data_IF_627113755389
#
_entry.id   IF_627113755389
#
_cell.length_a   1.000
_cell.length_b   1.000
_cell.length_c   1.000
_cell.angle_alpha   90.00
_cell.angle_beta   90.00
_cell.angle_gamma   90.00
#
_symmetry.space_group_name_H-M   'P 1'
#
loop_
_entity.id
_entity.type
_entity.pdbx_description
1 polymer ?
#
# COMPACT_ATOMS: atom_id res chain seq x y z
N UNK A 1 7.55 5.04 -23.38
CA UNK A 1 5.81 5.71 -23.20
C UNK A 1 5.50 4.65 -22.20
N UNK A 2 4.85 5.31 -21.08
CA UNK A 2 4.14 4.78 -19.91
C UNK A 2 2.64 5.08 -19.70
N UNK A 3 1.61 4.00 -20.02
CA UNK A 3 -0.04 4.92 -20.10
C UNK A 3 -0.39 4.10 -18.44
N UNK A 4 0.00 3.34 -17.95
CA UNK A 4 -0.25 2.36 -16.80
C UNK A 4 0.59 2.30 -15.69
N UNK A 5 0.84 2.29 -14.63
CA UNK A 5 1.99 2.51 -13.60
C UNK A 5 1.29 1.92 -12.53
N UNK A 6 1.47 0.43 -12.42
CA UNK A 6 1.03 -0.27 -10.93
C UNK A 6 2.50 -0.53 -10.12
N UNK A 7 2.52 0.39 -8.78
CA UNK A 7 3.25 0.09 -7.65
C UNK A 7 2.68 -1.39 -6.85
N UNK A 8 3.03 -2.13 -7.08
CA UNK A 8 2.43 -3.45 -6.57
C UNK A 8 4.26 -3.85 -5.92
N UNK A 9 5.14 -3.44 -5.97
CA UNK A 9 6.15 -4.17 -5.26
C UNK A 9 5.56 -3.80 -3.64
N UNK A 10 6.48 -4.60 -2.64
CA UNK A 10 6.14 -4.91 -1.63
C UNK A 10 6.99 -5.69 -0.48
N UNK A 11 7.17 -5.26 0.56
CA UNK A 11 8.25 -6.46 1.13
C UNK A 11 7.62 -6.50 2.66
N UNK A 12 7.01 -7.85 3.08
CA UNK A 12 6.79 -8.09 4.49
C UNK A 12 7.32 -9.16 5.57
N UNK A 13 7.73 -9.05 6.45
CA UNK A 13 8.62 -9.80 7.40
C UNK A 13 9.64 -10.48 6.88
N UNK A 14 10.54 -9.51 6.16
CA UNK A 14 11.79 -9.93 5.63
C UNK A 14 12.72 -9.29 6.90
N UNK A 15 13.70 -9.91 6.63
CA UNK A 15 15.07 -9.35 7.63
C UNK A 15 15.49 -7.94 7.33
N UNK A 16 15.51 -6.86 8.44
CA UNK A 16 15.34 -5.69 8.47
C UNK A 16 16.80 -5.28 8.64
N UNK A 17 17.09 -3.92 8.12
CA UNK A 17 18.72 -3.46 8.01
C UNK A 17 18.25 -1.97 7.32
N UNK A 18 19.05 -1.01 7.53
CA UNK A 18 19.04 0.56 7.54
C UNK A 18 19.78 0.57 6.01
N UNK A 19 18.97 1.04 5.53
CA UNK A 19 19.46 1.27 3.70
C UNK A 19 20.17 2.76 4.27
N UNK A 20 21.15 3.00 2.76
CA UNK A 20 22.19 4.00 2.37
C UNK A 20 21.14 5.69 2.68
N UNK A 21 19.91 5.50 2.22
CA UNK A 21 19.74 6.73 2.74
C UNK A 21 18.94 7.33 4.09
N UNK A 22 19.47 5.93 5.19
CA UNK A 22 19.15 6.21 6.47
C UNK A 22 17.87 5.25 7.03
N UNK A 23 17.13 4.96 6.10
CA UNK A 23 15.36 4.63 6.43
C UNK A 23 15.38 2.83 6.42
N UNK A 24 14.87 2.17 7.05
CA UNK A 24 14.41 0.66 7.37
C UNK A 24 14.45 0.51 5.84
N UNK A 25 14.72 -1.01 5.57
CA UNK A 25 14.34 -1.28 4.20
C UNK A 25 13.16 -2.01 3.58
N UNK A 26 12.11 -2.50 4.47
CA UNK A 26 10.52 -2.08 4.99
C UNK A 26 10.15 -0.98 4.39
N UNK A 27 10.13 -0.22 5.32
CA UNK A 27 9.93 1.44 4.26
C UNK A 27 10.19 1.80 3.26
N UNK A 28 11.30 1.46 2.80
CA UNK A 28 11.79 2.02 1.72
C UNK A 28 11.32 0.79 0.58
N UNK A 29 11.21 -0.23 0.56
CA UNK A 29 10.61 -0.74 -0.07
C UNK A 29 8.52 -0.54 -0.76
N UNK A 30 8.27 -0.51 0.74
CA UNK A 30 6.62 -0.41 0.31
C UNK A 30 6.34 1.19 0.39
N UNK A 31 6.96 2.27 0.44
CA UNK A 31 6.78 3.62 0.41
C UNK A 31 7.79 4.33 -0.27
N UNK A 32 9.05 4.65 0.49
CA UNK A 32 9.97 5.53 -0.12
C UNK A 32 10.15 5.47 -1.96
N UNK A 33 10.12 3.84 -2.38
CA UNK A 33 11.12 3.89 -3.34
C UNK A 33 9.43 4.01 -4.34
N UNK A 34 7.97 3.33 -4.27
CA UNK A 34 7.10 3.50 -4.96
C UNK A 34 6.52 5.11 -5.35
N UNK A 35 6.64 5.88 -4.07
CA UNK A 35 6.94 6.96 -4.11
C UNK A 35 7.44 8.27 -5.02
N UNK A 36 8.76 7.92 -5.06
CA UNK A 36 9.73 8.37 -5.81
C UNK A 36 9.62 8.12 -7.59
N UNK A 37 8.93 7.01 -7.79
CA UNK A 37 8.35 6.64 -8.96
C UNK A 37 7.01 7.05 -9.57
N UNK A 38 6.36 7.31 -8.19
CA UNK A 38 4.95 7.35 -8.87
C UNK A 38 5.20 9.10 -8.86
N UNK A 39 5.91 10.35 -8.33
CA UNK A 39 6.47 11.49 -8.39
C UNK A 39 6.99 11.76 -9.86
N UNK A 40 7.81 10.95 -9.72
CA UNK A 40 8.59 11.04 -11.26
C UNK A 40 7.93 11.12 -12.27
N UNK A 41 6.40 10.09 -12.31
CA UNK A 41 6.00 9.78 -13.49
C UNK A 41 4.68 9.91 -13.58
N UNK A 42 3.83 10.38 -12.32
CA UNK A 42 2.37 11.02 -12.53
C UNK A 42 2.57 12.79 -13.50
N UNK A 43 3.61 13.61 -13.87
CA UNK A 43 3.16 14.55 -14.68
C UNK A 43 2.85 13.65 -15.84
N UNK A 44 3.63 12.99 -16.64
CA UNK A 44 3.77 12.16 -17.27
C UNK A 44 2.31 11.33 -17.97
N UNK A 45 1.80 10.79 -17.02
CA UNK A 45 1.03 9.91 -16.90
C UNK A 45 -0.41 10.94 -16.84
N UNK A 46 -0.54 11.66 -16.58
CA UNK A 46 -1.27 12.78 -16.31
C UNK A 46 -1.48 13.52 -17.57
N UNK A 47 -0.30 13.99 -18.47
CA UNK A 47 -0.25 14.39 -19.96
C UNK A 47 -1.05 14.10 -20.43
N UNK A 48 -0.98 12.12 -21.07
CA UNK A 48 -1.50 11.04 -21.55
C UNK A 48 -2.82 10.55 -21.01
N UNK A 49 -3.33 10.79 -20.32
CA UNK A 49 -4.21 10.45 -19.92
C UNK A 49 -4.13 9.17 -19.16
N UNK A 50 -2.93 8.80 -18.94
CA UNK A 50 -3.11 7.47 -17.86
C UNK A 50 -2.86 7.17 -16.85
N UNK A 51 -2.91 5.87 -16.16
CA UNK A 51 -3.28 5.60 -14.66
C UNK A 51 -2.36 5.30 -13.67
N UNK A 52 -2.37 5.50 -12.67
CA UNK A 52 -1.49 4.98 -11.49
C UNK A 52 -2.39 3.79 -10.71
N UNK A 53 -1.86 3.21 -10.32
CA UNK A 53 -2.55 1.98 -9.21
C UNK A 53 -1.31 1.90 -8.15
N UNK A 54 -1.47 2.35 -6.87
CA UNK A 54 -0.49 1.92 -5.62
C UNK A 54 -1.50 0.81 -4.90
N UNK A 55 -0.31 -0.16 -4.91
CA UNK A 55 -1.15 -1.59 -4.14
C UNK A 55 -0.94 -1.12 -2.48
N UNK A 56 -1.85 -1.01 -1.67
CA UNK A 56 -2.33 -0.48 -0.32
C UNK A 56 -2.16 -2.21 0.46
N UNK A 57 -2.73 -1.82 1.41
CA UNK A 57 -3.22 -2.81 2.71
C UNK A 57 -3.55 -2.12 4.05
N UNK A 58 -4.85 -3.61 3.84
CA UNK A 58 -5.83 -3.19 5.33
C UNK A 58 -4.41 -2.87 6.58
N UNK A 59 -3.18 -3.16 6.39
CA UNK A 59 -2.58 -3.16 7.34
C UNK A 59 -1.93 -1.24 7.62
N UNK A 60 -2.14 -0.83 6.66
CA UNK A 60 -2.37 1.07 7.56
C UNK A 60 -3.17 1.31 8.47
N UNK A 61 -3.61 0.57 8.76
CA UNK A 61 -4.80 0.59 10.52
C UNK A 61 -3.90 0.25 11.25
N UNK A 62 -3.27 -0.59 11.44
CA UNK A 62 -2.03 -1.05 12.60
C UNK A 62 -1.70 -0.25 13.42
N UNK A 63 -1.31 0.88 12.92
CA UNK A 63 -0.67 2.52 13.94
C UNK A 63 -1.12 3.25 13.28
N UNK A 64 -0.86 4.45 13.66
CA UNK A 64 -0.63 5.47 13.47
C UNK A 64 0.84 6.20 12.71
N UNK A 65 1.07 7.29 12.40
CA UNK A 65 2.29 7.55 11.67
C UNK A 65 2.97 8.34 13.04
N UNK A 66 4.03 8.18 13.28
CA UNK A 66 4.70 8.78 14.45
C UNK A 66 6.42 9.30 13.73
N UNK A 67 5.97 11.07 14.12
CA UNK A 67 7.28 11.81 13.51
C UNK A 67 8.20 11.50 13.88
N UNK A 68 8.19 11.16 15.12
CA UNK A 68 10.06 10.83 15.69
C UNK A 68 10.37 9.57 15.46
N UNK A 69 9.58 8.81 14.73
CA UNK A 69 9.86 7.44 14.56
C UNK A 69 9.11 7.24 12.57
N UNK A 70 9.92 7.51 11.68
CA UNK A 70 8.88 7.90 10.84
C UNK A 70 8.84 6.87 10.05
N UNK A 71 9.84 5.72 10.13
CA UNK A 71 10.39 4.61 8.68
C UNK A 71 9.69 3.23 10.41
N UNK A 72 9.82 3.79 11.49
CA UNK A 72 9.30 2.52 12.71
C UNK A 72 10.33 1.21 12.88
N UNK A 73 11.76 2.50 12.83
CA UNK A 73 12.79 1.85 13.26
C UNK A 73 13.06 0.92 14.40
N UNK A 74 12.42 1.88 15.26
CA UNK A 74 13.00 1.21 16.61
C UNK A 74 11.23 0.08 16.91
N UNK A 75 10.45 -0.33 16.26
CA UNK A 75 9.28 -0.91 16.13
C UNK A 75 9.65 -2.79 15.64
N UNK A 76 9.76 -3.11 16.53
CA UNK A 76 9.23 -4.43 16.49
C UNK A 76 8.47 -5.32 15.88
N UNK A 77 7.40 -5.53 15.61
CA UNK A 77 6.38 -5.83 15.83
C UNK A 77 6.78 -5.70 13.82
N UNK A 78 6.50 -6.93 12.76
CA UNK A 78 6.49 -6.84 11.68
C UNK A 78 5.41 -5.83 11.05
N UNK A 79 4.22 -6.39 11.59
CA UNK A 79 2.63 -5.57 10.90
C UNK A 79 2.43 -3.98 10.98
N UNK A 80 3.25 -3.48 12.45
CA UNK A 80 3.14 -2.04 12.49
C UNK A 80 3.93 -1.27 11.65
N UNK A 81 5.38 -2.26 11.11
CA UNK A 81 6.38 -1.46 10.30
C UNK A 81 5.86 -1.41 8.90
N UNK A 82 5.46 -2.67 8.44
CA UNK A 82 4.74 -2.71 7.20
C UNK A 82 3.35 -2.21 6.94
N UNK A 83 2.51 -2.21 8.11
CA UNK A 83 1.56 -1.31 7.82
C UNK A 83 1.95 0.89 8.44
N UNK A 84 2.34 0.76 8.74
CA UNK A 84 3.21 2.40 8.98
C UNK A 84 3.45 2.68 7.40
N UNK A 85 4.67 1.46 6.45
CA UNK A 85 4.84 2.37 5.55
C UNK A 85 3.50 2.42 4.42
N UNK A 86 2.87 1.03 4.36
CA UNK A 86 1.64 1.31 3.67
C UNK A 86 0.51 2.53 3.95
N UNK A 87 0.82 2.71 5.31
CA UNK A 87 0.28 4.15 5.36
C UNK A 87 0.56 5.37 5.06
N UNK A 88 2.33 5.72 4.99
CA UNK A 88 2.17 6.44 4.05
C UNK A 88 2.38 6.42 2.70
N UNK A 89 2.11 5.44 2.03
CA UNK A 89 1.86 5.72 0.89
C UNK A 89 0.88 5.51 0.29
N UNK A 90 -0.40 5.23 1.27
CA UNK A 90 -1.83 5.52 0.81
C UNK A 90 -1.96 7.18 0.95
N UNK A 91 -1.89 7.93 2.38
CA UNK A 91 -2.21 9.29 2.26
C UNK A 91 -1.29 9.83 1.77
N UNK A 92 -0.05 10.01 1.69
CA UNK A 92 0.57 10.79 0.77
C UNK A 92 -0.07 10.91 -0.74
N UNK A 93 -0.43 9.62 -1.31
CA UNK A 93 -0.95 10.07 -3.01
C UNK A 93 -2.21 10.42 -2.37
N UNK A 94 -3.53 10.19 -1.82
CA UNK A 94 -4.01 10.97 -1.53
C UNK A 94 -4.38 12.23 -1.18
N UNK A 95 -2.53 12.95 -0.90
CA UNK A 95 -2.95 14.56 -1.10
C UNK A 95 -2.16 15.27 -1.99
N UNK A 96 -2.13 14.47 -3.11
CA UNK A 96 -1.87 15.04 -4.34
C UNK A 96 -2.62 15.02 -4.97
N UNK A 97 -3.82 16.30 -4.76
CA UNK A 97 -4.42 16.67 -5.75
C UNK A 97 -4.95 16.81 -6.61
N UNK A 98 -3.38 17.41 -7.56
CA UNK A 98 -3.56 17.48 -8.22
C UNK A 98 -3.91 16.63 -9.62
N UNK A 99 -3.21 14.96 -9.23
CA UNK A 99 -3.38 14.06 -10.15
C UNK A 99 -4.80 13.48 -9.65
N UNK A 100 -5.91 13.64 -9.06
CA UNK A 100 -6.99 13.36 -9.01
C UNK A 100 -7.62 12.64 -10.11
N UNK A 101 -8.08 11.58 -10.51
CA UNK A 101 -8.59 10.95 -11.37
C UNK A 101 -7.20 10.19 -12.43
N UNK A 102 -5.92 10.84 -12.06
CA UNK A 102 -4.85 9.94 -12.17
C UNK A 102 -4.38 8.61 -11.18
N UNK A 103 -4.37 8.43 -9.68
CA UNK A 103 -4.33 7.90 -9.02
C UNK A 103 -5.30 6.99 -8.38
N UNK A 104 -5.18 5.52 -8.43
CA UNK A 104 -6.00 4.84 -7.89
C UNK A 104 -5.10 3.90 -6.84
N UNK A 105 -6.05 4.32 -5.43
CA UNK A 105 -5.43 3.45 -4.15
C UNK A 105 -5.86 1.86 -4.48
N UNK A 106 -5.14 0.77 -4.55
CA UNK A 106 -6.01 -0.93 -4.05
C UNK A 106 -5.41 -1.79 -3.22
N UNK A 107 -6.48 -2.27 -2.67
CA UNK A 107 -5.97 -3.66 -2.10
C UNK A 107 -6.42 -4.67 -2.18
N UNK A 108 -5.42 -5.63 -2.28
CA UNK A 108 -6.01 -7.02 -3.34
C UNK A 108 -6.69 -8.02 -2.11
N UNK A 109 -7.08 -7.27 -0.96
CA UNK A 109 -8.25 -8.38 -0.36
C UNK A 109 -6.85 -9.26 0.50
N UNK A 110 -7.10 -9.91 1.12
CA UNK A 110 -5.92 -11.43 2.50
C UNK A 110 -5.73 -12.43 1.01
N UNK A 111 -4.49 -12.69 0.61
CA UNK A 111 -4.03 -13.81 -0.35
C UNK A 111 -3.30 -14.84 -0.12
N UNK A 112 -3.37 -16.03 -0.01
CA UNK A 112 -2.18 -17.10 0.42
C UNK A 112 -1.18 -16.31 -0.99
N UNK A 113 -0.09 -16.11 -0.50
CA UNK A 113 1.01 -15.68 -1.37
C UNK A 113 2.28 -16.08 -0.29
N UNK A 114 3.18 -16.29 -1.14
CA UNK A 114 4.57 -16.59 -0.14
C UNK A 114 4.71 -15.86 1.17
N UNK A 115 4.41 -15.15 1.40
CA UNK A 115 3.69 -14.30 2.87
C UNK A 115 3.74 -15.24 4.02
N UNK A 116 2.83 -16.14 3.80
CA UNK A 116 2.80 -17.14 4.77
C UNK A 116 3.33 -18.44 4.64
N UNK A 117 4.53 -18.62 3.96
CA UNK A 117 5.51 -20.07 3.58
C UNK A 117 6.42 -19.65 4.91
N UNK A 118 6.39 -18.53 5.54
CA UNK A 118 7.20 -18.69 6.79
C UNK A 118 6.62 -18.95 8.35
N UNK A 119 5.19 -19.62 8.00
CA UNK A 119 5.28 -20.45 8.99
C UNK A 119 5.71 -22.17 9.48
N UNK A 120 6.00 -22.42 10.58
CA UNK A 120 6.42 -23.44 10.37
C UNK A 120 5.62 -24.93 10.15
N UNK A 121 6.06 -25.34 9.67
CA UNK A 121 5.23 -26.77 8.56
C UNK A 121 4.27 -27.39 9.15
N UNK A 122 4.26 -27.65 10.29
CA UNK A 122 3.29 -28.00 11.22
C UNK A 122 1.86 -26.86 11.28
N UNK A 123 1.83 -26.21 11.43
CA UNK A 123 1.36 -25.03 11.86
C UNK A 123 0.84 -24.26 10.19
N UNK A 124 1.64 -24.63 9.25
CA UNK A 124 1.16 -24.09 8.11
C UNK A 124 0.34 -25.30 7.75
N UNK A 125 0.75 -26.23 7.84
CA UNK A 125 -0.49 -27.48 7.77
C UNK A 125 -2.01 -27.65 8.14
N UNK A 126 -1.66 -26.98 9.41
CA UNK A 126 -2.97 -27.16 9.72
C UNK A 126 -4.03 -25.88 9.45
N UNK A 127 -3.19 -24.51 9.27
CA UNK A 127 -3.84 -23.61 8.71
C UNK A 127 -4.26 -23.42 7.39
N UNK A 128 -3.57 -24.13 6.27
CA UNK A 128 -3.62 -24.10 4.68
C UNK A 128 -5.23 -24.61 4.56
N UNK A 129 -5.72 -25.42 4.93
CA UNK A 129 -7.20 -25.53 4.39
C UNK A 129 -8.05 -24.28 4.42
N UNK A 130 -8.15 -23.90 6.03
CA UNK A 130 -9.28 -22.77 6.61
C UNK A 130 -8.54 -21.32 5.43
N UNK A 131 -7.36 -21.50 5.62
CA UNK A 131 -6.72 -20.57 4.73
C UNK A 131 -6.98 -20.16 3.28
N UNK A 132 -7.29 -21.51 2.51
CA UNK A 132 -7.71 -21.23 1.05
C UNK A 132 -9.64 -21.05 0.88
N UNK A 133 -9.89 -21.43 2.18
CA UNK A 133 -11.83 -20.83 2.39
C UNK A 133 -11.23 -19.49 2.85
N UNK A 134 -10.51 -18.56 3.57
CA UNK A 134 -11.09 -17.67 3.69
C UNK A 134 -10.45 -16.75 3.46
N UNK A 135 -9.03 -16.95 2.36
CA UNK A 135 -8.21 -15.70 1.49
C UNK A 135 -8.54 -16.14 0.15
N UNK A 136 -8.35 -15.00 -0.53
CA UNK A 136 -8.73 -14.66 -1.87
C UNK A 136 -7.81 -15.86 -2.38
N UNK A 137 -7.71 -16.18 -4.07
CA UNK A 137 -6.96 -16.62 -4.69
C UNK A 137 -6.17 -15.36 -5.51
N UNK A 138 -4.70 -15.70 -5.54
CA UNK A 138 -3.96 -14.35 -6.40
C UNK A 138 -4.79 -13.72 -7.39
N UNK A 139 -5.60 -14.62 -8.20
CA UNK A 139 -6.41 -13.98 -9.79
C UNK A 139 -7.26 -13.24 -9.19
N UNK A 140 -8.04 -13.92 -8.53
CA UNK A 140 -9.57 -13.11 -7.92
C UNK A 140 -8.83 -11.67 -6.90
N UNK A 141 -7.93 -11.92 -6.27
CA UNK A 141 -7.29 -10.49 -5.93
C UNK A 141 -6.90 -9.49 -6.93
N UNK A 142 -5.78 -9.85 -8.09
CA UNK A 142 -5.51 -8.94 -8.82
C UNK A 142 -6.87 -8.30 -9.44
N UNK A 143 -7.67 -8.45 -9.20
CA UNK A 143 -8.94 -7.66 -9.60
C UNK A 143 -9.22 -6.50 -9.20
N UNK A 144 -9.26 -6.46 -7.81
CA UNK A 144 -8.94 -4.70 -7.58
C UNK A 144 -7.97 -3.98 -8.43
N UNK A 145 -6.74 -4.34 -8.28
CA UNK A 145 -5.69 -4.15 -9.10
C UNK A 145 -6.08 -3.38 -10.21
N UNK A 146 -7.01 -4.26 -11.30
CA UNK A 146 -7.40 -4.08 -12.00
C UNK A 146 -8.10 -2.95 -12.47
N UNK A 147 -9.23 -3.74 -11.13
CA UNK A 147 -10.66 -2.37 -11.29
C UNK A 147 -9.76 -1.17 -11.49
N UNK A 148 -8.66 -0.86 -10.45
CA UNK A 148 -7.89 0.39 -10.23
C UNK A 148 -7.35 0.94 -11.33
N UNK A 149 -7.28 0.25 -12.78
CA UNK A 149 -6.61 0.77 -13.70
C UNK A 149 -7.93 1.91 -14.51
N UNK A 150 -9.01 1.17 -14.17
CA UNK A 150 -10.56 2.02 -14.95
C UNK A 150 -11.33 2.73 -14.10
N UNK A 151 -11.20 2.28 -13.00
CA UNK A 151 -12.39 2.77 -12.14
C UNK A 151 -12.00 4.21 -11.78
N UNK A 152 -12.99 5.33 -11.70
CA UNK A 152 -12.48 7.08 -11.61
C UNK A 152 -12.86 6.82 -10.05
N UNK A 153 -11.63 7.26 -9.10
CA UNK A 153 -12.08 7.63 -7.30
C UNK A 153 -11.23 8.72 -7.22
N UNK A 154 -12.47 8.82 -5.88
CA UNK A 154 -12.55 10.39 -4.98
C UNK A 154 -11.71 10.38 -4.30
N UNK A 155 -11.03 11.56 -3.77
CA UNK A 155 -9.88 11.77 -2.43
C UNK A 155 -10.92 10.54 -1.87
N UNK A 156 -9.72 10.36 -0.56
CA UNK A 156 -10.16 9.24 0.17
C UNK A 156 -10.61 7.86 -0.22
N UNK A 157 -10.97 7.91 -1.33
CA UNK A 157 -11.17 6.68 -1.80
C UNK A 157 -10.51 5.24 -2.32
N UNK A 158 -10.85 4.52 -2.00
CA UNK A 158 -9.80 3.32 -2.34
C UNK A 158 -10.79 2.12 -2.87
N UNK A 159 -10.05 1.04 -3.61
CA UNK A 159 -10.52 -0.34 -4.31
C UNK A 159 -10.25 -1.15 -3.23
N UNK A 160 -10.95 -2.30 -2.93
CA UNK A 160 -10.86 -2.78 -2.41
C UNK A 160 -12.10 -4.70 -2.32
N UNK A 161 -11.66 -5.68 -1.62
CA UNK A 161 -12.99 -6.55 -1.54
C UNK A 161 -14.12 -6.24 -1.06
N UNK A 162 -15.26 -6.12 -1.58
CA UNK A 162 -16.27 -6.07 -1.25
C UNK A 162 -16.65 -6.51 0.50
N UNK A 163 -16.72 -7.54 0.59
CA UNK A 163 -16.65 -7.96 2.41
C UNK A 163 -15.84 -8.07 2.93
N UNK A 164 -15.68 -7.23 4.15
CA UNK A 164 -14.89 -6.88 5.05
C UNK A 164 -13.09 -6.40 4.61
N UNK A 165 -13.11 -5.88 3.43
CA UNK A 165 -11.73 -5.73 2.69
C UNK A 165 -11.03 -7.52 2.69
N UNK A 166 -11.51 -8.52 2.94
CA UNK A 166 -10.82 -9.29 2.42
C UNK A 166 -10.86 -10.53 1.24
N UNK A 167 -12.23 -10.19 1.37
CA UNK A 167 -12.67 -11.17 -0.10
C UNK A 167 -13.90 -10.62 -0.60
N UNK A 168 -14.13 -11.26 -2.06
CA UNK A 168 -15.41 -10.68 -3.04
C UNK A 168 -14.68 -10.17 -4.45
N UNK A 169 -15.64 -9.28 -4.90
CA UNK A 169 -15.38 -8.24 -5.89
C UNK A 169 -14.56 -7.29 -5.55
N UNK A 170 -13.96 -6.52 -6.61
CA UNK A 170 -13.59 -4.95 -5.89
C UNK A 170 -14.59 -4.05 -5.93
N UNK A 171 -14.76 -3.50 -5.26
CA UNK A 171 -15.74 -2.19 -4.69
C UNK A 171 -14.77 -0.85 -4.36
N UNK A 172 -15.04 0.46 -4.65
CA UNK A 172 -14.85 1.22 -4.62
C UNK A 172 -15.66 2.04 -3.15
N UNK A 173 -14.61 2.19 -2.19
CA UNK A 173 -14.76 2.68 -0.72
C UNK A 173 -13.91 4.07 -0.36
N UNK A 174 -14.84 4.54 0.42
CA UNK A 174 -14.16 5.47 1.29
C UNK A 174 -13.39 5.27 2.62
N UNK A 175 -12.29 5.50 2.66
CA UNK A 175 -11.43 5.41 3.59
C UNK A 175 -11.29 6.51 4.86
N UNK A 176 -11.81 5.94 5.45
CA UNK A 176 -12.06 6.93 6.92
C UNK A 176 -11.22 6.91 8.27
N UNK A 177 -9.68 6.00 7.73
CA UNK A 177 -8.54 5.51 8.81
C UNK A 177 -7.61 6.51 9.31
N UNK A 178 -7.77 7.72 8.55
CA UNK A 178 -6.59 9.05 8.61
C UNK A 178 -7.36 10.37 8.70
N UNK A 179 -6.99 11.12 9.75
CA UNK A 179 -8.00 12.41 9.84
C UNK A 179 -7.22 13.34 8.87
N UNK A 180 -7.62 14.27 8.62
CA UNK A 180 -7.25 15.41 7.48
C UNK A 180 -5.87 15.91 8.36
N UNK A 181 -5.36 16.18 9.69
CA UNK A 181 -4.25 16.68 10.45
C UNK A 181 -3.20 15.87 9.98
N UNK A 182 -3.76 14.22 9.99
CA UNK A 182 -2.37 13.65 9.88
C UNK A 182 -2.16 13.15 8.62
N UNK A 183 -3.15 13.34 7.91
CA UNK A 183 -2.81 12.86 6.20
C UNK A 183 -1.85 13.87 5.75
N UNK A 184 -2.45 15.74 6.12
CA UNK A 184 -1.75 16.37 5.52
C UNK A 184 0.16 16.62 6.16
N UNK A 185 0.68 15.67 7.47
CA UNK A 185 1.78 15.68 8.34
C UNK A 185 2.05 14.59 7.36
N UNK A 186 1.58 13.42 7.02
CA UNK A 186 2.67 12.70 6.30
C UNK A 186 2.72 13.19 4.60
N UNK A 187 1.87 13.77 4.65
CA UNK A 187 2.41 14.30 2.92
C UNK A 187 3.21 15.54 3.28
N UNK A 188 3.73 16.32 4.43
CA UNK A 188 4.82 16.91 4.71
C UNK A 188 6.27 16.54 4.76
N UNK A 189 6.03 15.41 5.71
CA UNK A 189 7.14 14.27 5.75
C UNK A 189 7.55 13.41 4.37
N UNK A 190 6.56 13.07 3.93
CA UNK A 190 6.93 12.24 2.66
C UNK A 190 8.00 13.11 1.67
N UNK A 191 7.46 14.66 1.67
CA UNK A 191 8.35 15.53 0.56
C UNK A 191 9.51 15.57 1.13
N UNK A 192 9.95 15.87 2.58
CA UNK A 192 11.44 15.71 3.16
C UNK A 192 12.09 14.27 2.76
N UNK A 193 11.31 13.35 2.69
CA UNK A 193 11.81 12.30 2.68
C UNK A 193 12.56 12.10 1.05
N UNK A 194 11.58 12.44 0.61
CA UNK A 194 12.31 12.59 -1.14
C UNK A 194 13.23 13.17 -1.41
N UNK A 195 13.35 14.18 -0.83
CA UNK A 195 14.63 15.78 -0.63
C UNK A 195 16.52 15.01 0.04
N UNK A 196 16.33 14.09 0.44
CA UNK A 196 17.27 12.72 1.08
C UNK A 196 17.91 12.28 0.60
#
# INVERSE_FOLDING_TARGET
DIDYLVLNAGAYKIPRHTCENGYDNVFNINFVSPYILADALLPKLKERGGRLVAVSSIAHNYSKADPTDVDFATRRAPSKVYGNAKRYLTFSLFSLDEYRGVISIAHPGITVTNITSHYPRVIYALIKYPMKVIFMNPKKASLSILYGLFAETQKNEWIGPRFFNVWGLPKVKTLKTCSQEEAEKISELSKEIYLK
#
